data_IF_509783307751
#
_entry.id   IF_509783307751
#
_cell.length_a   1.000
_cell.length_b   1.000
_cell.length_c   1.000
_cell.angle_alpha   90.00
_cell.angle_beta   90.00
_cell.angle_gamma   90.00
#
_symmetry.space_group_name_H-M   'P 1'
#
loop_
_entity.id
_entity.type
_entity.pdbx_description
1 polymer ?
#
# COMPACT_ATOMS: atom_id res chain seq x y z
N UNK A 1 51.21 18.51 11.48
CA UNK A 1 49.75 19.20 10.82
C UNK A 1 48.66 19.34 11.63
N UNK A 2 48.48 20.98 11.63
CA UNK A 2 47.60 21.49 13.00
C UNK A 2 46.14 21.58 11.53
N UNK A 3 44.69 20.88 12.22
CA UNK A 3 43.57 20.99 11.64
C UNK A 3 43.06 22.08 12.50
N UNK A 4 42.75 23.02 11.81
CA UNK A 4 41.45 23.82 12.23
C UNK A 4 40.12 23.51 12.01
N UNK A 5 38.92 23.40 13.52
CA UNK A 5 37.56 23.21 13.29
C UNK A 5 37.24 24.42 13.57
N UNK A 6 36.63 25.36 12.83
CA UNK A 6 35.48 26.48 12.57
C UNK A 6 34.20 25.78 13.02
N UNK A 7 33.89 26.03 14.18
CA UNK A 7 32.05 26.11 14.26
C UNK A 7 32.02 27.42 14.36
N UNK A 8 30.90 27.21 13.46
CA UNK A 8 30.29 28.23 12.46
C UNK A 8 28.68 28.24 13.44
N UNK A 9 28.85 28.78 14.41
CA UNK A 9 27.57 29.20 15.34
C UNK A 9 26.18 30.16 14.42
N UNK A 10 25.51 29.62 14.58
CA UNK A 10 24.50 30.60 13.93
C UNK A 10 22.93 30.50 14.71
N UNK A 11 23.45 32.21 15.17
CA UNK A 11 22.15 32.24 16.07
C UNK A 11 20.83 32.48 15.28
N UNK A 12 19.92 31.63 15.93
CA UNK A 12 18.48 31.77 14.80
C UNK A 12 17.78 33.20 15.94
N UNK A 13 17.55 34.07 15.66
CA UNK A 13 16.73 35.29 16.07
C UNK A 13 15.53 34.55 15.48
N UNK A 14 14.52 34.35 16.86
CA UNK A 14 12.60 33.98 16.83
C UNK A 14 12.35 35.45 16.74
N UNK A 15 12.11 35.91 15.92
CA UNK A 15 10.99 37.32 15.97
C UNK A 15 9.77 36.71 16.04
N UNK A 16 9.36 36.48 17.50
CA UNK A 16 7.63 36.30 18.11
C UNK A 16 6.61 37.42 17.58
N UNK A 17 6.38 37.82 16.48
CA UNK A 17 4.83 38.84 15.75
C UNK A 17 4.13 38.32 16.41
N UNK A 18 3.38 38.82 17.06
CA UNK A 18 1.85 38.26 17.69
C UNK A 18 1.08 38.39 16.13
N UNK A 19 0.21 37.47 15.73
CA UNK A 19 -0.32 36.94 14.80
C UNK A 19 -1.86 37.60 15.25
N UNK A 20 -2.53 38.80 15.08
CA UNK A 20 -4.23 38.90 15.20
C UNK A 20 -5.34 37.32 14.76
N UNK A 21 -5.63 37.09 15.47
CA UNK A 21 -6.84 36.10 14.96
C UNK A 21 -7.55 36.55 13.68
N UNK A 22 -7.08 36.44 12.38
CA UNK A 22 -7.62 36.22 11.08
C UNK A 22 -9.15 35.35 11.36
N UNK A 23 -10.55 36.07 11.56
CA UNK A 23 -11.22 35.74 11.08
C UNK A 23 -11.61 35.23 9.65
N UNK A 24 -11.34 33.92 9.98
CA UNK A 24 -11.61 33.51 8.17
C UNK A 24 -13.01 33.73 7.31
N UNK A 25 -13.42 34.68 7.09
CA UNK A 25 -14.09 35.31 6.50
C UNK A 25 -14.74 33.81 5.21
N UNK A 26 -15.64 32.73 5.61
CA UNK A 26 -15.51 31.82 4.29
C UNK A 26 -16.65 32.55 3.71
N UNK A 27 -16.10 32.87 2.50
CA UNK A 27 -16.80 33.31 1.38
C UNK A 27 -17.95 32.69 0.80
N UNK A 28 -18.99 32.81 0.78
CA UNK A 28 -20.52 32.23 -0.07
C UNK A 28 -19.76 31.71 -1.03
N UNK A 29 -19.24 30.27 -1.23
CA UNK A 29 -18.94 29.44 -2.16
C UNK A 29 -20.07 29.94 -3.62
N UNK A 30 -19.91 30.81 -4.46
CA UNK A 30 -20.39 30.72 -5.41
C UNK A 30 -21.36 29.25 -6.36
N UNK A 31 -22.55 29.39 -6.45
CA UNK A 31 -23.32 28.14 -6.44
C UNK A 31 -22.70 27.05 -7.77
N UNK A 32 -21.57 26.36 -7.01
CA UNK A 32 -21.33 24.96 -8.27
C UNK A 32 -22.10 24.57 -8.43
N UNK A 33 -22.96 24.56 -9.19
CA UNK A 33 -24.40 23.48 -10.29
C UNK A 33 -23.48 22.30 -10.84
N UNK A 34 -22.47 21.39 -10.37
CA UNK A 34 -22.04 20.62 -10.60
C UNK A 34 -22.13 19.56 -9.77
N UNK A 35 -22.95 18.31 -10.18
CA UNK A 35 -23.18 17.11 -9.85
C UNK A 35 -22.64 16.52 -8.44
N UNK A 36 -21.44 16.70 -8.20
CA UNK A 36 -20.87 16.70 -6.79
C UNK A 36 -21.53 17.58 -5.66
N UNK A 37 -22.71 18.13 -6.12
CA UNK A 37 -22.89 19.01 -4.65
C UNK A 37 -23.91 17.81 -3.72
N UNK A 38 -24.24 17.20 -4.30
CA UNK A 38 -25.19 15.93 -3.32
C UNK A 38 -24.24 15.11 -2.31
N UNK A 39 -22.84 14.66 -2.32
CA UNK A 39 -22.30 14.43 -1.28
C UNK A 39 -21.64 15.46 -0.12
N UNK A 40 -21.77 16.47 -0.82
CA UNK A 40 -21.40 17.76 0.04
C UNK A 40 -23.05 18.15 0.89
N UNK A 41 -23.49 18.28 0.37
CA UNK A 41 -25.29 17.95 0.76
C UNK A 41 -25.67 17.37 2.08
N UNK A 42 -25.33 16.23 1.53
CA UNK A 42 -25.49 14.80 2.76
C UNK A 42 -24.67 15.35 3.87
N UNK A 43 -23.17 15.80 4.05
CA UNK A 43 -22.36 16.10 4.96
C UNK A 43 -22.74 17.66 5.78
N UNK A 44 -23.41 18.07 5.07
CA UNK A 44 -24.04 19.62 5.32
C UNK A 44 -24.28 19.97 6.43
N UNK A 45 -25.17 19.07 7.23
CA UNK A 45 -25.44 19.45 8.41
C UNK A 45 -24.30 19.26 9.27
N UNK A 46 -22.98 18.68 9.46
CA UNK A 46 -21.95 18.90 10.07
C UNK A 46 -21.39 20.53 9.98
N UNK A 47 -20.92 20.83 10.87
CA UNK A 47 -19.78 22.21 10.30
C UNK A 47 -18.37 21.66 9.70
N UNK A 48 -18.35 22.11 8.63
CA UNK A 48 -17.02 22.19 8.10
C UNK A 48 -16.00 22.28 8.95
N UNK A 49 -14.93 21.53 9.39
CA UNK A 49 -13.78 21.17 9.84
C UNK A 49 -14.13 20.17 11.19
N UNK A 50 -14.95 19.85 11.80
CA UNK A 50 -15.38 19.02 12.62
C UNK A 50 -14.77 17.56 12.42
N UNK A 51 -14.81 17.04 13.55
CA UNK A 51 -14.56 15.03 13.14
C UNK A 51 -15.65 14.44 12.65
N UNK A 52 -17.13 14.59 13.07
CA UNK A 52 -18.07 14.45 12.32
C UNK A 52 -18.17 14.66 10.97
N UNK A 53 -17.94 15.95 10.53
CA UNK A 53 -17.84 16.18 8.93
C UNK A 53 -16.85 15.00 8.08
N UNK A 54 -15.43 14.98 8.89
CA UNK A 54 -14.70 14.44 8.31
C UNK A 54 -15.23 12.91 8.10
N UNK A 55 -15.46 12.42 9.27
CA UNK A 55 -15.86 11.05 9.26
C UNK A 55 -17.28 10.70 8.42
N UNK A 56 -17.87 11.64 8.25
CA UNK A 56 -19.24 11.76 7.12
C UNK A 56 -18.33 11.27 5.79
N UNK A 57 -17.60 12.61 5.55
CA UNK A 57 -16.68 12.61 4.05
C UNK A 57 -16.46 11.24 3.66
N UNK A 58 -15.62 10.82 4.75
CA UNK A 58 -14.85 9.45 4.45
C UNK A 58 -15.99 8.29 4.12
N UNK A 59 -17.02 8.25 4.82
CA UNK A 59 -18.13 7.25 4.77
C UNK A 59 -18.76 7.49 3.15
N UNK A 60 -18.97 8.90 2.55
CA UNK A 60 -19.25 9.08 1.72
C UNK A 60 -18.39 9.05 0.26
N UNK A 61 -16.95 8.83 1.20
CA UNK A 61 -15.69 8.50 -0.61
C UNK A 61 -16.31 7.12 -1.37
N UNK A 62 -16.69 6.25 -1.25
CA UNK A 62 -17.34 5.04 -2.06
C UNK A 62 -17.96 5.38 -2.98
N UNK A 63 -18.78 6.67 -2.92
CA UNK A 63 -19.56 7.15 -3.78
C UNK A 63 -19.04 7.81 -4.86
N UNK A 64 -18.07 8.35 -4.58
CA UNK A 64 -17.30 9.68 -5.59
C UNK A 64 -16.79 8.83 -6.73
N UNK A 65 -17.18 9.55 -7.95
CA UNK A 65 -16.90 8.39 -9.61
C UNK A 65 -15.75 9.14 -10.08
N UNK A 66 -15.18 10.04 -9.63
CA UNK A 66 -13.76 10.74 -10.51
C UNK A 66 -12.43 10.73 -9.28
N UNK A 67 -11.55 11.07 -9.36
CA UNK A 67 -10.31 11.38 -8.96
C UNK A 67 -9.89 13.07 -8.81
N UNK A 68 -10.76 13.82 -9.28
CA UNK A 68 -11.03 15.10 -8.99
C UNK A 68 -11.62 15.24 -7.82
N UNK A 69 -12.94 14.87 -7.45
CA UNK A 69 -13.93 14.60 -6.78
C UNK A 69 -13.07 14.06 -5.23
N UNK A 70 -12.60 13.37 -5.33
CA UNK A 70 -11.77 12.70 -4.77
C UNK A 70 -10.94 13.37 -3.51
N UNK A 71 -9.63 14.00 -4.72
CA UNK A 71 -8.97 15.13 -4.54
C UNK A 71 -9.65 16.20 -3.52
N UNK A 72 -10.63 16.71 -4.03
CA UNK A 72 -11.00 17.92 -3.60
C UNK A 72 -11.79 17.66 -2.56
N UNK A 73 -12.69 16.46 -1.92
CA UNK A 73 -13.39 16.34 -1.06
C UNK A 73 -12.55 15.74 0.07
N UNK A 74 -11.53 14.90 -0.29
CA UNK A 74 -11.07 14.14 1.08
C UNK A 74 -10.13 15.04 1.58
N UNK A 75 -9.77 16.13 0.87
CA UNK A 75 -8.66 17.29 1.18
C UNK A 75 -9.36 18.10 2.52
N UNK A 76 -11.40 18.02 2.31
CA UNK A 76 -11.87 19.09 3.52
C UNK A 76 -12.01 17.55 4.69
N UNK A 77 -11.58 16.68 4.82
CA UNK A 77 -12.05 15.62 5.90
C UNK A 77 -11.02 15.72 6.87
N UNK A 78 -9.86 16.55 7.07
CA UNK A 78 -8.96 16.64 8.38
C UNK A 78 -7.81 15.62 8.89
N UNK A 79 -8.05 15.69 10.13
CA UNK A 79 -8.01 13.88 10.41
C UNK A 79 -8.79 12.50 9.45
N UNK A 80 -9.28 12.46 9.04
CA UNK A 80 -9.65 11.54 8.13
C UNK A 80 -9.21 11.28 6.40
N UNK A 81 -8.60 12.40 6.13
CA UNK A 81 -8.35 12.11 4.84
C UNK A 81 -7.52 10.94 3.96
N UNK A 82 -6.48 10.72 5.05
CA UNK A 82 -6.36 8.91 4.51
C UNK A 82 -7.07 8.58 4.34
N UNK A 83 -8.07 8.17 5.09
CA UNK A 83 -8.96 7.13 5.54
C UNK A 83 -10.40 7.23 4.41
N UNK A 84 -10.28 8.62 3.91
CA UNK A 84 -11.23 8.76 2.76
C UNK A 84 -10.37 8.14 1.67
N UNK A 85 -9.57 8.62 1.34
CA UNK A 85 -8.62 8.13 0.15
C UNK A 85 -8.63 7.02 0.01
N UNK A 86 -8.12 5.78 1.43
CA UNK A 86 -8.49 4.62 1.45
C UNK A 86 -9.38 3.30 0.54
N UNK A 87 -10.56 4.61 1.58
CA UNK A 87 -11.76 3.74 1.18
C UNK A 87 -12.15 4.06 -0.25
N UNK A 88 -12.06 4.88 -0.68
CA UNK A 88 -12.22 5.34 -2.30
C UNK A 88 -11.35 3.65 -3.07
N UNK A 89 -10.29 4.34 -2.67
CA UNK A 89 -8.78 3.00 -3.50
C UNK A 89 -9.49 1.48 -3.21
N UNK A 90 -10.04 1.33 -2.27
CA UNK A 90 -10.61 -0.08 -1.65
C UNK A 90 -11.63 -0.05 -2.90
N UNK A 91 -12.58 0.86 -2.86
CA UNK A 91 -14.04 0.74 -4.05
C UNK A 91 -13.37 0.28 -5.59
N UNK A 92 -12.37 0.97 -5.71
CA UNK A 92 -11.94 1.26 -7.24
C UNK A 92 -10.73 0.14 -7.45
N UNK A 93 -10.47 -1.04 -6.55
CA UNK A 93 -9.01 -1.76 -6.71
C UNK A 93 -9.57 -2.69 -7.47
N UNK A 94 -10.44 -2.87 -7.65
CA UNK A 94 -10.85 -4.32 -8.98
C UNK A 94 -10.34 -4.00 -10.61
N UNK A 95 -9.79 -4.46 -11.14
CA UNK A 95 -9.30 -4.37 -12.50
C UNK A 95 -10.02 -3.86 -13.32
N UNK A 96 -10.98 -4.19 -13.31
CA UNK A 96 -12.49 -3.26 -14.57
C UNK A 96 -12.76 -1.76 -13.66
N UNK A 97 -12.04 -1.43 -12.95
CA UNK A 97 -12.75 -0.12 -12.34
C UNK A 97 -12.41 1.15 -13.32
N UNK A 98 -11.26 0.88 -14.81
CA UNK A 98 -10.94 2.22 -15.37
C UNK A 98 -10.21 2.96 -15.19
N UNK A 99 -9.13 2.51 -13.82
CA UNK A 99 -8.29 3.04 -13.29
C UNK A 99 -6.89 1.72 -13.37
N UNK A 100 -5.81 2.71 -13.32
CA UNK A 100 -4.50 1.63 -13.77
C UNK A 100 -3.97 1.71 -12.28
N UNK A 101 -3.00 0.19 -12.04
CA UNK A 101 -2.10 0.18 -10.33
C UNK A 101 -1.33 1.57 -10.78
N UNK A 102 -1.10 2.16 -11.34
CA UNK A 102 0.12 3.43 -11.02
C UNK A 102 -0.75 4.40 -10.74
N UNK A 103 -1.98 4.93 -10.88
CA UNK A 103 -3.13 5.97 -10.69
C UNK A 103 -3.41 6.00 -9.14
N UNK A 104 -3.77 4.76 -9.17
CA UNK A 104 -4.50 4.25 -7.79
C UNK A 104 -2.91 4.11 -6.67
N UNK A 105 -2.26 4.01 -6.98
CA UNK A 105 -0.73 4.14 -5.78
C UNK A 105 -0.33 5.31 -5.70
N UNK A 106 -0.69 6.16 -6.74
CA UNK A 106 -0.04 7.49 -6.39
C UNK A 106 -1.55 8.52 -5.93
N UNK A 107 -2.33 8.35 -5.72
CA UNK A 107 -3.39 8.34 -5.10
C UNK A 107 -3.14 7.84 -3.42
N UNK A 108 -2.55 6.92 -3.16
CA UNK A 108 -2.40 6.36 -1.67
C UNK A 108 -1.29 6.88 -1.08
N UNK A 109 -0.47 7.48 -2.02
CA UNK A 109 0.46 8.85 -1.49
C UNK A 109 1.27 8.00 -0.52
N UNK A 110 1.32 8.66 0.52
CA UNK A 110 1.93 7.65 1.93
C UNK A 110 0.91 6.78 2.68
N UNK A 111 -0.32 6.43 2.37
CA UNK A 111 -0.66 5.52 2.91
C UNK A 111 -0.29 3.88 2.83
N UNK A 112 0.45 3.34 4.22
CA UNK A 112 1.37 2.48 3.35
C UNK A 112 0.46 1.36 3.17
N UNK A 113 -0.82 0.97 3.73
CA UNK A 113 -2.12 0.45 4.07
C UNK A 113 -2.74 -0.24 2.36
N UNK A 114 -2.94 1.48 2.24
CA UNK A 114 -3.38 1.84 1.05
C UNK A 114 -2.50 0.82 -0.51
N UNK A 115 -1.14 1.48 -0.33
CA UNK A 115 -0.39 1.31 -1.63
C UNK A 115 0.21 -0.59 -1.33
N UNK A 116 0.09 -1.26 0.04
CA UNK A 116 0.52 -2.19 0.08
C UNK A 116 -0.94 -3.28 -0.60
N UNK A 117 -2.35 -2.78 -0.33
CA UNK A 117 -3.42 -3.57 -0.55
C UNK A 117 -3.75 -3.93 -2.33
N UNK A 118 -3.20 -2.35 -2.91
CA UNK A 118 -3.22 -2.25 -4.14
C UNK A 118 -2.70 -2.61 -4.69
N UNK A 119 -1.23 -3.16 -4.39
CA UNK A 119 0.10 -4.13 -4.72
C UNK A 119 0.07 -5.33 -4.65
N UNK A 120 -1.01 -5.70 -3.52
CA UNK A 120 -1.56 -7.19 -3.74
C UNK A 120 -2.32 -7.62 -3.86
N UNK A 121 -3.47 -7.07 -4.04
CA UNK A 121 -5.17 -7.07 -5.00
C UNK A 121 -4.63 -7.14 -6.51
N UNK A 122 -3.55 -6.28 -6.79
CA UNK A 122 -3.24 -6.33 -8.39
C UNK A 122 -1.94 -6.80 -8.87
N UNK A 123 -1.50 -7.51 -8.56
CA UNK A 123 -0.26 -8.41 -8.88
C UNK A 123 0.72 -8.23 -10.24
N UNK A 124 1.69 -7.93 -10.69
CA UNK A 124 1.82 -7.79 -12.16
C UNK A 124 2.22 -8.99 -12.42
N UNK A 125 2.25 -9.81 -13.37
CA UNK A 125 2.59 -10.91 -13.77
C UNK A 125 4.26 -11.06 -13.78
N UNK A 126 5.11 -10.52 -13.92
CA UNK A 126 6.68 -10.68 -13.73
C UNK A 126 6.79 -9.64 -12.19
N UNK A 127 7.69 -10.63 -11.34
CA UNK A 127 7.93 -10.55 -10.06
C UNK A 127 8.77 -9.76 -9.70
N UNK A 128 9.58 -9.44 -11.13
CA UNK A 128 10.58 -8.50 -10.35
C UNK A 128 9.91 -6.73 -10.69
N UNK A 129 8.77 -6.61 -11.46
CA UNK A 129 8.05 -5.20 -11.74
C UNK A 129 7.44 -5.44 -9.98
N UNK A 130 7.04 -6.30 -9.90
CA UNK A 130 6.25 -6.62 -8.50
C UNK A 130 6.77 -5.88 -7.10
N UNK A 131 8.22 -6.73 -7.13
CA UNK A 131 8.96 -6.52 -6.24
C UNK A 131 9.31 -4.79 -6.25
N UNK A 132 9.36 -3.88 -7.62
CA UNK A 132 9.86 -2.92 -7.49
C UNK A 132 8.81 -2.04 -7.30
N UNK A 133 7.12 -2.21 -7.36
CA UNK A 133 6.08 -1.55 -7.07
C UNK A 133 6.03 -1.87 -5.69
N UNK A 134 6.42 -2.69 -4.85
CA UNK A 134 6.63 -3.23 -3.88
C UNK A 134 7.62 -1.71 -2.73
N UNK A 135 8.75 -2.05 -3.27
CA UNK A 135 10.21 -0.62 -3.01
C UNK A 135 9.34 0.09 -2.88
N UNK A 136 9.15 1.02 -4.35
CA UNK A 136 8.64 2.55 -4.53
C UNK A 136 7.52 2.72 -3.48
N UNK A 137 6.59 2.17 -3.42
CA UNK A 137 5.17 2.68 -2.95
C UNK A 137 4.82 1.84 -1.69
N UNK A 138 5.13 0.72 -1.21
CA UNK A 138 5.43 0.44 0.52
C UNK A 138 6.01 0.98 1.12
N UNK A 139 7.32 0.68 1.01
CA UNK A 139 8.41 1.43 1.16
C UNK A 139 9.08 0.83 2.63
N UNK A 140 8.50 1.40 4.12
CA UNK A 140 8.78 0.56 5.21
C UNK A 140 8.24 -0.73 5.34
N UNK A 141 7.21 -1.31 4.65
CA UNK A 141 6.72 -2.21 4.34
C UNK A 141 7.03 -3.14 3.37
N UNK A 142 8.02 -2.83 3.00
CA UNK A 142 8.77 -3.30 1.73
C UNK A 142 8.92 -5.30 2.10
N UNK A 143 9.25 -5.33 3.01
CA UNK A 143 9.51 -6.56 3.49
C UNK A 143 8.59 -7.64 3.14
N UNK A 144 7.49 -7.30 3.82
CA UNK A 144 6.07 -8.10 3.92
C UNK A 144 5.63 -8.03 1.99
N UNK A 145 5.52 -7.19 1.77
CA UNK A 145 4.89 -6.89 0.06
C UNK A 145 5.73 -7.46 -0.66
N UNK A 146 7.17 -7.82 -0.48
CA UNK A 146 8.19 -8.67 -1.26
C UNK A 146 7.83 -10.30 -1.05
N UNK A 147 7.37 -10.49 0.81
CA UNK A 147 7.20 -11.53 1.06
C UNK A 147 5.82 -12.63 0.33
N UNK A 148 5.08 -11.32 -0.10
CA UNK A 148 3.67 -11.53 -0.41
C UNK A 148 3.61 -12.28 -2.03
N UNK A 149 4.56 -11.13 -2.55
CA UNK A 149 5.05 -11.23 -3.97
C UNK A 149 5.31 -12.45 -4.66
N UNK A 150 6.86 -12.99 -3.30
CA UNK A 150 7.53 -14.08 -4.12
C UNK A 150 6.67 -15.24 -3.67
N UNK A 151 5.39 -15.32 -2.36
CA UNK A 151 4.87 -16.43 -2.02
C UNK A 151 3.68 -16.86 -3.10
N UNK A 152 3.43 -15.75 -3.90
CA UNK A 152 2.29 -15.81 -5.30
C UNK A 152 3.67 -16.24 -6.42
N UNK A 153 4.26 -15.54 -6.51
CA UNK A 153 5.07 -16.31 -7.71
C UNK A 153 5.61 -17.82 -7.55
N UNK A 154 6.02 -18.34 -6.31
CA UNK A 154 6.22 -19.26 -6.28
C UNK A 154 4.85 -20.60 -6.31
N UNK A 155 3.33 -20.32 -5.70
CA UNK A 155 2.38 -20.60 -6.00
C UNK A 155 2.51 -20.73 -7.37
N UNK A 156 2.35 -20.00 -8.06
CA UNK A 156 2.03 -20.30 -9.67
C UNK A 156 2.87 -21.24 -10.57
N UNK A 157 4.25 -22.24 -9.62
CA UNK A 157 4.70 -23.29 -10.01
C UNK A 157 5.85 -22.77 -10.81
N UNK A 158 6.55 -21.88 -11.08
CA UNK A 158 7.40 -21.48 -12.08
C UNK A 158 8.38 -22.61 -12.52
N UNK A 159 8.77 -22.48 -13.73
CA UNK A 159 9.82 -22.95 -14.57
C UNK A 159 11.13 -22.75 -14.39
N UNK A 160 11.61 -23.73 -15.08
CA UNK A 160 13.18 -23.93 -14.69
C UNK A 160 13.78 -22.58 -15.19
N UNK A 161 13.43 -22.32 -16.56
CA UNK A 161 13.99 -20.94 -17.53
C UNK A 161 13.34 -19.76 -16.53
N UNK A 162 12.32 -19.48 -15.62
CA UNK A 162 11.81 -18.43 -15.09
C UNK A 162 12.49 -18.19 -13.80
N UNK A 163 13.28 -19.70 -13.37
CA UNK A 163 14.14 -19.10 -12.17
C UNK A 163 15.45 -19.11 -12.67
N UNK A 164 16.11 -19.68 -13.42
CA UNK A 164 17.03 -18.72 -14.05
C UNK A 164 17.34 -17.25 -14.55
N UNK A 165 16.29 -17.12 -14.83
CA UNK A 165 16.20 -15.49 -15.12
C UNK A 165 16.68 -14.55 -13.95
N UNK A 166 15.43 -15.08 -13.01
CA UNK A 166 15.14 -14.46 -11.62
C UNK A 166 16.98 -14.74 -10.42
N UNK A 167 17.61 -16.19 -10.98
CA UNK A 167 18.99 -16.35 -10.08
C UNK A 167 20.06 -15.32 -10.65
N UNK A 168 19.70 -14.88 -12.10
CA UNK A 168 20.52 -13.99 -12.72
C UNK A 168 20.28 -12.61 -12.53
N UNK A 169 18.82 -12.34 -11.35
CA UNK A 169 18.83 -10.65 -11.67
C UNK A 169 19.96 -9.95 -10.44
N UNK A 170 20.76 -9.36 -10.78
CA UNK A 170 20.86 -7.81 -9.82
C UNK A 170 20.25 -7.57 -8.96
N UNK A 171 19.89 -7.49 -7.72
CA UNK A 171 19.00 -7.00 -7.41
C UNK A 171 19.18 -6.72 -5.68
N UNK A 172 18.97 -5.17 -5.42
CA UNK A 172 19.10 -5.04 -3.73
C UNK A 172 17.81 -6.21 -2.93
N UNK A 173 16.54 -6.58 -4.08
CA UNK A 173 15.98 -7.69 -3.18
C UNK A 173 16.14 -9.17 -2.99
N UNK A 174 17.44 -9.15 -3.69
CA UNK A 174 18.10 -10.35 -3.26
C UNK A 174 17.95 -11.66 -2.31
N UNK A 175 17.53 -10.82 -1.27
CA UNK A 175 17.14 -11.52 0.50
C UNK A 175 15.65 -12.66 -0.05
N UNK A 176 14.60 -12.00 -0.48
CA UNK A 176 13.75 -12.44 -0.19
C UNK A 176 13.44 -13.04 -1.77
N UNK A 177 14.17 -12.78 -2.76
CA UNK A 177 14.03 -13.75 -4.07
C UNK A 177 15.07 -15.10 -3.48
N UNK A 178 16.00 -14.62 -2.90
CA UNK A 178 17.09 -15.73 -3.17
C UNK A 178 16.52 -16.93 -1.83
N UNK A 179 15.14 -16.55 -1.18
CA UNK A 179 14.69 -17.43 -0.07
C UNK A 179 13.71 -18.58 -0.91
N UNK A 180 12.96 -17.69 -1.79
CA UNK A 180 12.03 -18.41 -2.88
C UNK A 180 12.68 -19.11 -3.70
N UNK A 181 13.39 -18.81 -4.46
CA UNK A 181 14.18 -19.30 -5.51
C UNK A 181 14.77 -21.15 -4.69
N UNK A 182 15.67 -20.59 -3.73
CA UNK A 182 15.85 -21.91 -2.87
C UNK A 182 15.14 -22.95 -2.32
N UNK A 183 13.78 -22.74 -2.28
CA UNK A 183 12.84 -23.47 -2.09
C UNK A 183 12.52 -23.94 -3.45
N UNK A 184 12.30 -23.34 -4.58
CA UNK A 184 11.90 -24.03 -5.71
C UNK A 184 13.17 -24.94 -6.06
N UNK A 185 14.45 -25.06 -5.87
CA UNK A 185 15.18 -25.51 -6.70
C UNK A 185 16.04 -26.26 -5.75
N UNK A 186 15.96 -26.49 -3.88
CA UNK A 186 16.03 -27.32 -3.25
C UNK A 186 14.82 -28.24 -2.79
N UNK A 187 13.75 -28.08 -2.62
CA UNK A 187 12.59 -28.58 -1.91
C UNK A 187 11.76 -28.92 -2.87
N UNK A 188 11.37 -28.43 -4.55
CA UNK A 188 10.96 -28.60 -5.40
C UNK A 188 11.68 -29.73 -6.67
N UNK A 189 13.01 -29.75 -6.58
CA UNK A 189 13.89 -29.74 -7.61
C UNK A 189 13.67 -29.15 -9.07
N UNK A 190 13.46 -27.69 -9.10
CA UNK A 190 13.47 -26.91 -10.48
C UNK A 190 14.50 -26.14 -10.33
N UNK A 191 15.52 -26.30 -11.15
CA UNK A 191 16.53 -25.64 -11.62
C UNK A 191 17.89 -25.39 -11.12
N UNK A 192 18.85 -24.65 -10.84
CA UNK A 192 20.14 -24.87 -10.15
C UNK A 192 20.29 -23.73 -9.27
N UNK A 193 21.10 -23.56 -8.81
CA UNK A 193 22.07 -22.56 -7.72
C UNK A 193 23.03 -21.60 -9.12
N UNK A 194 22.46 -21.62 -10.05
CA UNK A 194 23.43 -20.90 -10.95
C UNK A 194 22.92 -19.01 -11.31
N UNK A 195 23.74 -18.66 -11.26
CA UNK A 195 23.16 -17.34 -11.20
C UNK A 195 24.14 -15.72 -11.09
N UNK A 196 23.94 -14.94 -10.78
CA UNK A 196 24.85 -13.53 -9.89
C UNK A 196 25.59 -14.36 -8.96
N UNK A 197 26.77 -14.28 -8.51
CA UNK A 197 27.59 -14.53 -7.51
C UNK A 197 26.67 -14.58 -6.54
N UNK A 198 25.85 -13.63 -5.74
CA UNK A 198 25.09 -12.95 -4.88
C UNK A 198 24.05 -14.21 -4.64
N UNK A 199 23.24 -14.35 -5.82
CA UNK A 199 21.96 -15.67 -5.66
C UNK A 199 22.85 -16.86 -5.68
N UNK A 200 23.58 -16.82 -6.48
CA UNK A 200 24.61 -18.30 -6.16
C UNK A 200 24.81 -18.76 -4.83
N UNK A 201 25.72 -17.53 -4.11
CA UNK A 201 25.98 -17.81 -2.50
C UNK A 201 24.56 -18.36 -1.86
N UNK A 202 23.88 -17.01 -1.76
CA UNK A 202 22.29 -17.23 -0.79
C UNK A 202 22.29 -18.96 -1.13
N UNK A 203 21.95 -18.98 -2.34
CA UNK A 203 21.05 -20.40 -2.90
C UNK A 203 21.82 -21.21 -2.22
N UNK A 204 23.21 -21.63 -2.45
CA UNK A 204 23.69 -22.51 -1.59
C UNK A 204 24.01 -22.56 -0.04
N UNK A 205 23.96 -21.42 0.34
CA UNK A 205 23.57 -21.02 2.16
C UNK A 205 22.58 -21.96 2.24
N UNK A 206 21.52 -21.38 1.82
CA UNK A 206 20.29 -21.68 2.13
C UNK A 206 19.84 -23.19 1.84
N UNK A 207 20.15 -23.75 0.54
CA UNK A 207 20.17 -25.18 0.36
C UNK A 207 21.28 -26.14 1.70
N UNK A 208 21.95 -25.51 2.10
CA UNK A 208 23.03 -26.46 2.97
C UNK A 208 22.08 -25.90 4.57
N UNK A 209 21.16 -25.49 5.00
CA UNK A 209 20.00 -25.15 5.80
C UNK A 209 19.00 -26.10 5.58
N UNK A 210 18.28 -26.00 4.68
CA UNK A 210 17.80 -27.15 4.19
C UNK A 210 17.87 -28.38 4.84
N UNK A 211 18.98 -28.95 4.11
CA UNK A 211 19.89 -30.11 3.82
C UNK A 211 20.19 -31.09 5.59
N UNK A 212 20.67 -29.29 6.13
CA UNK A 212 20.69 -29.89 7.90
C UNK A 212 19.91 -30.51 8.65
N UNK A 213 18.49 -29.46 8.07
CA UNK A 213 17.18 -29.43 8.89
C UNK A 213 16.35 -28.48 10.04
N UNK A 214 17.74 -27.55 9.31
CA UNK A 214 17.86 -26.14 10.22
C UNK A 214 16.34 -25.39 9.47
N UNK A 215 15.94 -25.57 8.32
CA UNK A 215 14.95 -24.32 7.44
C UNK A 215 14.27 -25.62 7.55
N UNK A 216 12.89 -25.79 6.91
CA UNK A 216 11.82 -27.13 6.53
C UNK A 216 11.34 -26.51 5.47
N UNK A 217 10.99 -27.65 4.05
CA UNK A 217 10.44 -26.34 2.94
C UNK A 217 9.38 -26.56 3.10
N UNK A 218 8.22 -25.38 2.78
CA UNK A 218 6.88 -25.09 3.05
C UNK A 218 6.20 -26.09 2.88
N UNK A 219 5.43 -26.65 3.19
CA UNK A 219 4.02 -26.99 2.32
C UNK A 219 3.11 -25.93 1.82
N UNK A 220 2.78 -26.01 0.22
CA UNK A 220 2.07 -25.73 -0.50
C UNK A 220 0.29 -26.15 -0.19
N UNK A 221 0.15 -25.01 0.87
CA UNK A 221 -1.34 -25.82 1.17
C UNK A 221 -1.92 -25.22 -0.33
N UNK A 222 -1.69 -26.01 -1.39
CA UNK A 222 -2.74 -26.01 -2.57
C UNK A 222 -4.13 -25.62 -2.42
N UNK A 223 -5.01 -26.00 -1.35
CA UNK A 223 -6.26 -26.19 -0.96
C UNK A 223 -7.11 -24.84 -0.20
N UNK A 224 -6.38 -24.35 0.26
CA UNK A 224 -6.86 -23.13 0.90
C UNK A 224 -6.65 -21.89 0.06
N UNK A 225 -7.67 -21.89 -0.70
CA UNK A 225 -8.31 -20.48 -1.12
C UNK A 225 -8.96 -19.77 -0.02
N UNK A 226 -9.40 -20.22 0.81
CA UNK A 226 -9.57 -19.74 2.47
C UNK A 226 -9.03 -18.45 2.92
N UNK A 227 -10.06 -17.25 2.37
CA UNK A 227 -9.80 -16.03 2.83
C UNK A 227 -8.40 -15.58 3.59
N UNK A 228 -7.82 -15.22 3.13
CA UNK A 228 -7.25 -13.93 3.78
C UNK A 228 -8.16 -13.22 4.21
N UNK A 229 -8.85 -13.24 5.64
CA UNK A 229 -9.40 -12.48 6.30
C UNK A 229 -8.47 -11.36 6.09
N UNK A 230 -8.61 -9.86 5.82
CA UNK A 230 -7.52 -9.03 5.49
C UNK A 230 -7.71 -8.65 7.26
N UNK A 231 -6.72 -8.43 8.19
CA UNK A 231 -6.75 -7.73 9.83
C UNK A 231 -7.39 -6.77 9.56
N UNK A 232 -8.38 -6.25 9.90
CA UNK A 232 -9.21 -5.48 9.91
C UNK A 232 -10.90 -4.79 9.35
N UNK A 233 -10.82 -6.03 8.68
CA UNK A 233 -12.28 -5.84 7.99
C UNK A 233 -13.13 -6.43 9.20
N UNK A 234 -13.71 -6.13 10.01
CA UNK A 234 -14.32 -6.03 11.19
C UNK A 234 -15.67 -7.65 10.20
N UNK A 235 -16.34 -8.80 10.84
CA UNK A 235 -17.28 -9.05 10.35
C UNK A 235 -18.20 -8.25 10.27
N UNK A 236 -18.84 -8.24 8.99
CA UNK A 236 -20.12 -7.34 8.57
C UNK A 236 -21.42 -7.98 9.38
N UNK A 237 -21.10 -7.59 10.63
CA UNK A 237 -22.26 -7.58 11.41
C UNK A 237 -23.14 -5.95 10.80
N UNK A 238 -23.53 -6.61 9.77
CA UNK A 238 -25.12 -5.88 9.31
C UNK A 238 -25.64 -5.98 10.86
N UNK A 239 -25.57 -4.76 12.03
CA UNK A 239 -26.22 -4.82 12.89
C UNK A 239 -26.84 -2.96 12.71
N UNK A 240 -26.12 -1.99 11.97
CA UNK A 240 -27.11 -0.93 11.63
C UNK A 240 -28.65 -1.07 10.57
N UNK A 241 -29.39 -1.79 10.75
CA UNK A 241 -30.42 -1.08 10.54
C UNK A 241 -30.90 0.29 11.63
N UNK A 242 -31.50 1.19 10.87
CA UNK A 242 -31.36 2.34 11.52
C UNK A 242 -32.54 2.19 11.84
N UNK A 243 -32.71 2.54 13.25
CA UNK A 243 -34.36 2.89 13.87
C UNK A 243 -35.69 2.85 13.14
N UNK A 244 -36.33 1.66 13.08
CA UNK A 244 -37.74 2.36 12.56
C UNK A 244 -38.26 3.52 13.18
N UNK A 245 -38.18 5.03 12.24
CA UNK A 245 -39.27 5.68 12.78
C UNK A 245 -40.47 5.37 12.35
N UNK A 246 -41.49 4.76 13.24
CA UNK A 246 -42.92 4.96 13.26
C UNK A 246 -43.31 6.29 12.75
N UNK A 247 -44.16 6.57 11.52
CA UNK A 247 -44.74 7.83 11.49
C UNK A 247 -46.19 7.64 12.70
#
# INVERSE_FOLDING_TARGET
MLIFLASCSTQVEIQSQNTPSAQIKVSSHNSLSSPHKEWFDSCSEYEVGTDAFGFCLYKESETMNSISDLKEYCSWAGGWESQCIYNWVATKIAPNSGYSTVDLLELCGNIKDCAFRVVDYRPTQDVLDQLNLCKRYVRRNFDDCAMHAMLNWWKKNPSEEEVLRLMKAESEISRHLGYYLTVRIYCDGVGECKGSKVMQTRCLELSKAFKKGEKQCPKIHLGDRGSYKIPGTPPNHNKNQPPHFKR
#
